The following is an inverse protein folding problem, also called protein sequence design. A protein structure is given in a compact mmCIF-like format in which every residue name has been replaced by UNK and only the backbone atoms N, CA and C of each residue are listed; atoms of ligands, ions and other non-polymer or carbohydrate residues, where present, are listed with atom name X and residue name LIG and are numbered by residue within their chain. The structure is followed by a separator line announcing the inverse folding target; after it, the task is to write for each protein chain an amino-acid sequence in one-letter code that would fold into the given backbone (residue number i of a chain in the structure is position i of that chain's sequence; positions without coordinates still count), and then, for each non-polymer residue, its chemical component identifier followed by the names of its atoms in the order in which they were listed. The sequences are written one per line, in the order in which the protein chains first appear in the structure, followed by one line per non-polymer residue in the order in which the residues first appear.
data_IF_180841992332
#
_entry.id   IF_180841992332
#
_cell.length_a   1.000
_cell.length_b   1.000
_cell.length_c   1.000
_cell.angle_alpha   90.00
_cell.angle_beta   90.00
_cell.angle_gamma   90.00
#
_symmetry.space_group_name_H-M   'P 1'
#
loop_
_entity.id
_entity.type
_entity.pdbx_description
1 polymer ?
#
# COMPACT_ATOMS: atom_id res chain seq x y z
N UNK A 1 -23.65 -14.35 -10.63
CA UNK A 1 -23.18 -13.36 -11.46
C UNK A 1 -21.45 -13.15 -10.67
N UNK A 2 -20.02 -13.28 -11.26
CA UNK A 2 -19.24 -13.17 -10.28
C UNK A 2 -18.77 -11.80 -10.48
N UNK A 3 -19.15 -11.01 -9.56
CA UNK A 3 -18.77 -9.48 -9.39
C UNK A 3 -17.43 -9.41 -9.50
N UNK A 4 -17.08 -8.47 -10.50
CA UNK A 4 -15.74 -8.43 -10.78
C UNK A 4 -15.13 -7.34 -10.26
N UNK A 5 -13.97 -6.97 -9.34
CA UNK A 5 -13.63 -6.49 -8.46
C UNK A 5 -12.49 -5.76 -8.61
N UNK A 6 -12.28 -4.17 -8.07
CA UNK A 6 -11.33 -3.06 -8.52
C UNK A 6 -11.07 -3.07 -7.56
N UNK A 7 -9.50 -2.86 -6.86
CA UNK A 7 -8.44 -2.14 -5.87
C UNK A 7 -8.06 -0.82 -6.45
N UNK A 8 -8.79 0.49 -5.41
CA UNK A 8 -8.25 1.49 -6.09
C UNK A 8 -7.30 2.01 -4.91
N UNK A 9 -5.91 2.12 -4.81
CA UNK A 9 -5.14 2.57 -3.49
C UNK A 9 -4.54 4.45 -3.98
N UNK A 10 -4.96 5.21 -3.09
CA UNK A 10 -4.92 6.92 -2.94
C UNK A 10 -4.12 7.09 -1.67
N UNK A 11 -3.22 7.93 -1.90
CA UNK A 11 -2.47 8.84 -0.54
C UNK A 11 -3.65 9.82 -0.04
N UNK A 12 -4.51 9.56 0.77
CA UNK A 12 -5.36 10.29 1.75
C UNK A 12 -4.78 12.10 2.13
N UNK A 13 -5.85 12.96 1.57
CA UNK A 13 -5.53 14.34 1.39
C UNK A 13 -6.29 14.73 2.76
N UNK A 14 -4.90 15.55 3.27
CA UNK A 14 -4.94 16.63 4.66
C UNK A 14 -4.44 17.71 3.84
N UNK A 15 -5.01 18.41 3.47
CA UNK A 15 -4.69 19.98 2.44
C UNK A 15 -5.54 20.92 3.45
N UNK A 16 -5.62 22.02 3.14
CA UNK A 16 -6.15 23.46 3.75
C UNK A 16 -7.54 22.99 2.75
N UNK A 17 -7.81 22.19 1.73
CA UNK A 17 -9.05 22.32 0.66
C UNK A 17 -9.34 20.86 0.46
N UNK A 18 -9.10 20.25 2.16
CA UNK A 18 -8.93 18.87 1.82
C UNK A 18 -10.38 18.46 1.36
N UNK A 19 -11.61 18.75 1.53
CA UNK A 19 -12.98 18.21 1.67
C UNK A 19 -13.56 19.50 0.24
N UNK A 20 -12.34 19.68 -0.44
CA UNK A 20 -13.21 20.43 -1.53
C UNK A 20 -13.69 20.01 -2.69
N UNK A 21 -15.00 19.60 -2.84
CA UNK A 21 -15.83 19.09 -4.67
C UNK A 21 -15.31 20.05 -5.65
N UNK A 22 -14.69 19.02 -5.91
CA UNK A 22 -14.09 18.96 -7.72
C UNK A 22 -14.44 17.99 -8.56
N UNK A 23 -14.34 18.75 -9.80
CA UNK A 23 -15.00 17.90 -10.79
C UNK A 23 -13.67 17.17 -11.79
N UNK A 24 -13.90 16.14 -12.04
CA UNK A 24 -13.04 15.15 -12.65
C UNK A 24 -13.61 15.08 -13.72
N UNK A 25 -13.03 14.70 -14.60
CA UNK A 25 -13.33 13.91 -16.06
C UNK A 25 -12.81 13.04 -16.18
N UNK A 26 -13.06 11.85 -16.52
CA UNK A 26 -13.10 10.52 -17.08
C UNK A 26 -13.28 9.94 -18.43
N UNK A 27 -13.08 9.39 -19.75
CA UNK A 27 -13.77 9.80 -20.93
C UNK A 27 -14.71 10.53 -21.52
N UNK A 28 -14.88 12.06 -21.04
CA UNK A 28 -15.77 12.49 -21.34
C UNK A 28 -17.03 12.75 -20.59
N UNK A 29 -17.02 12.15 -19.41
CA UNK A 29 -17.37 12.15 -18.90
C UNK A 29 -16.99 12.87 -16.93
N UNK A 30 -18.34 13.91 -16.70
CA UNK A 30 -17.88 14.71 -15.79
C UNK A 30 -18.21 13.95 -13.97
N UNK A 31 -17.23 13.88 -13.30
CA UNK A 31 -17.42 13.27 -11.97
C UNK A 31 -17.36 14.60 -10.45
N UNK A 32 -18.59 15.16 -9.91
CA UNK A 32 -18.39 15.94 -9.07
C UNK A 32 -17.67 14.71 -7.58
N UNK A 33 -16.55 15.03 -7.36
CA UNK A 33 -16.00 14.75 -6.03
C UNK A 33 -15.24 15.27 -5.09
N UNK A 34 -14.60 14.62 -4.13
CA UNK A 34 -13.19 15.72 -3.16
C UNK A 34 -12.19 14.68 -3.99
N UNK A 35 -12.33 13.39 -3.62
CA UNK A 35 -10.96 12.84 -4.21
C UNK A 35 -10.92 12.41 -5.71
N UNK A 36 -10.21 12.26 -6.55
CA UNK A 36 -10.08 11.67 -8.09
C UNK A 36 -10.09 9.70 -7.88
N UNK A 37 -10.16 9.07 -6.45
CA UNK A 37 -10.42 7.71 -6.04
C UNK A 37 -12.36 7.31 -6.03
N UNK A 38 -12.62 8.53 -5.80
CA UNK A 38 -14.45 8.36 -5.76
C UNK A 38 -14.80 8.94 -6.91
N UNK A 39 -14.47 9.51 -7.77
CA UNK A 39 -14.89 9.63 -9.34
C UNK A 39 -14.65 8.32 -10.00
N UNK A 40 -13.52 7.64 -9.63
CA UNK A 40 -13.23 6.48 -10.49
C UNK A 40 -14.14 5.59 -9.81
N UNK A 41 -14.29 5.67 -8.62
CA UNK A 41 -15.37 4.95 -8.05
C UNK A 41 -16.68 4.54 -8.91
N UNK A 42 -17.31 6.17 -8.80
CA UNK A 42 -18.43 6.56 -9.78
C UNK A 42 -18.31 6.02 -11.02
N UNK A 43 -17.39 6.06 -12.00
CA UNK A 43 -16.63 5.76 -13.33
C UNK A 43 -16.77 4.29 -13.63
N UNK A 44 -16.52 3.50 -12.46
CA UNK A 44 -16.80 1.84 -12.54
C UNK A 44 -18.03 1.36 -11.25
N UNK A 45 -18.81 1.79 -11.89
CA UNK A 45 -20.45 1.48 -11.29
C UNK A 45 -20.85 0.50 -11.04
N UNK A 46 -20.17 -0.38 -12.14
CA UNK A 46 -20.85 -1.74 -12.42
C UNK A 46 -19.67 -2.50 -11.97
N UNK A 47 -18.59 -2.47 -11.03
CA UNK A 47 -17.82 -3.25 -10.42
C UNK A 47 -17.86 -3.01 -9.01
N UNK A 48 -17.57 -4.02 -7.95
CA UNK A 48 -17.20 -3.40 -6.62
C UNK A 48 -16.11 -3.39 -6.57
N UNK A 49 -16.28 -2.18 -6.33
CA UNK A 49 -15.02 -0.59 -6.55
C UNK A 49 -14.31 -0.76 -4.62
N UNK A 50 -13.36 -0.98 -4.62
CA UNK A 50 -12.85 -1.30 -2.91
C UNK A 50 -11.78 -0.01 -2.90
N UNK A 51 -11.93 1.13 -2.17
CA UNK A 51 -10.84 1.88 -1.99
C UNK A 51 -9.86 1.93 -1.01
N UNK A 52 -9.05 1.64 -1.16
CA UNK A 52 -7.69 1.92 0.37
C UNK A 52 -7.03 3.26 -0.01
N UNK A 53 -7.49 4.36 1.03
CA UNK A 53 -6.57 5.28 1.80
C UNK A 53 -5.39 5.12 2.61
N UNK A 54 -4.45 5.34 1.67
CA UNK A 54 -2.95 5.42 2.71
C UNK A 54 -2.89 7.05 3.19
N UNK A 55 -3.22 6.75 4.82
CA UNK A 55 -2.34 7.82 5.45
C UNK A 55 -1.05 7.84 5.91
N UNK A 56 -0.34 8.49 5.59
CA UNK A 56 1.27 8.70 6.46
C UNK A 56 0.85 8.92 7.26
N UNK A 57 1.66 8.48 8.66
CA UNK A 57 1.31 9.19 9.84
C UNK A 57 1.91 10.46 10.62
N UNK A 58 2.61 11.01 9.69
CA UNK A 58 2.71 12.13 9.99
C UNK A 58 1.65 13.41 9.67
N UNK A 59 0.77 12.71 9.02
CA UNK A 59 -0.06 13.85 8.43
C UNK A 59 -0.41 14.69 9.35
N UNK A 60 -0.88 14.90 10.78
CA UNK A 60 -1.04 15.70 11.96
C UNK A 60 -0.10 17.29 12.07
N UNK A 61 1.33 16.63 11.38
CA UNK A 61 2.30 17.71 11.50
C UNK A 61 2.44 17.98 10.68
N UNK A 62 1.48 19.24 10.32
CA UNK A 62 1.69 19.77 9.25
C UNK A 62 0.79 21.65 10.07
N UNK A 63 1.72 22.13 10.73
CA UNK A 63 1.24 23.65 11.03
C UNK A 63 0.49 24.26 10.19
N UNK A 64 0.85 24.33 8.56
CA UNK A 64 0.13 25.22 7.86
C UNK A 64 -1.63 25.00 7.82
N UNK A 65 -2.31 23.57 8.50
CA UNK A 65 -3.70 23.04 8.58
C UNK A 65 -4.04 23.95 9.54
N UNK A 66 -3.20 24.59 10.96
CA UNK A 66 -4.17 24.81 12.34
C UNK A 66 -4.49 26.24 11.90
N UNK A 67 -3.33 26.82 11.12
CA UNK A 67 -3.25 28.13 10.64
C UNK A 67 -4.23 28.90 9.79
N UNK A 68 -5.27 27.69 8.97
CA UNK A 68 -5.80 28.04 7.88
C UNK A 68 -6.89 28.03 8.35
N UNK A 69 -7.74 29.27 8.33
CA UNK A 69 -9.08 29.70 8.54
C UNK A 69 -10.41 28.91 7.59
N UNK A 70 -9.82 28.66 6.32
CA UNK A 70 -10.53 27.84 5.19
C UNK A 70 -10.58 26.01 5.95
N UNK A 71 -9.28 25.76 6.15
CA UNK A 71 -9.29 24.25 6.90
C UNK A 71 -10.06 24.39 8.22
N UNK A 72 -10.51 25.13 8.76
CA UNK A 72 -11.25 25.47 10.19
C UNK A 72 -12.40 25.30 9.22
N UNK A 73 -12.92 25.47 8.60
CA UNK A 73 -14.61 26.37 7.95
C UNK A 73 -14.70 24.79 7.62
N UNK A 74 -14.05 23.83 6.74
CA UNK A 74 -14.02 22.72 5.81
C UNK A 74 -13.99 21.54 6.87
N UNK A 75 -13.53 21.54 7.90
CA UNK A 75 -13.31 20.32 8.81
C UNK A 75 -14.48 20.32 10.14
N UNK A 76 -14.80 19.09 10.61
CA UNK A 76 -15.63 19.07 11.50
C UNK A 76 -14.76 19.66 13.08
N UNK A 77 -15.64 20.25 13.73
CA UNK A 77 -15.30 20.18 14.99
C UNK A 77 -14.33 19.29 16.14
N UNK A 78 -15.48 18.37 16.26
CA UNK A 78 -14.59 17.13 16.49
C UNK A 78 -13.17 16.40 15.82
N UNK A 79 -13.25 16.10 14.73
CA UNK A 79 -12.02 15.71 13.95
C UNK A 79 -10.68 16.74 14.09
N UNK A 80 -11.64 18.21 13.93
CA UNK A 80 -9.99 19.20 13.70
C UNK A 80 -9.68 18.91 15.68
N UNK A 81 -10.87 18.94 16.69
CA UNK A 81 -10.24 18.63 18.19
C UNK A 81 -9.37 17.63 18.38
N UNK A 82 -9.42 16.39 17.77
CA UNK A 82 -8.62 15.25 17.71
C UNK A 82 -7.42 15.98 17.08
N UNK A 83 -7.04 16.02 15.78
CA UNK A 83 -6.26 16.28 15.20
C UNK A 83 -5.43 17.46 15.94
N UNK A 84 -5.83 18.73 16.30
CA UNK A 84 -5.38 19.59 17.38
C UNK A 84 -4.50 18.17 18.49
N UNK A 85 -5.15 17.82 19.04
CA UNK A 85 -4.34 17.09 20.13
C UNK A 85 -3.49 16.39 19.71
N UNK A 86 -3.20 15.36 18.44
CA UNK A 86 -2.41 14.96 18.33
C UNK A 86 -1.17 15.64 17.78
N UNK A 87 -1.32 17.18 17.41
CA UNK A 87 0.01 18.19 16.73
C UNK A 87 0.16 19.01 18.01
N UNK A 88 -0.37 18.41 19.31
CA UNK A 88 -0.03 19.55 20.44
C UNK A 88 0.93 17.98 21.43
N UNK A 89 0.35 16.96 21.13
CA UNK A 89 0.70 15.72 21.91
C UNK A 89 0.93 14.76 21.47
N UNK A 90 2.36 14.56 20.45
CA UNK A 90 2.64 13.33 19.60
C UNK A 90 3.12 12.35 20.06
N UNK A 91 3.41 12.16 21.50
CA UNK A 91 3.94 10.79 22.27
C UNK A 91 2.37 10.25 22.39
N UNK A 92 1.30 10.81 22.82
CA UNK A 92 0.04 10.14 22.91
C UNK A 92 -0.76 9.95 22.17
N UNK A 93 -0.57 10.68 20.86
CA UNK A 93 -1.08 10.24 19.26
C UNK A 93 0.00 8.79 18.62
N UNK A 94 1.06 8.97 18.99
CA UNK A 94 1.86 7.76 18.08
C UNK A 94 1.81 6.63 18.92
N UNK A 95 1.19 6.46 20.16
CA UNK A 95 0.70 5.01 21.15
C UNK A 95 -0.40 4.83 20.29
N UNK A 96 -1.15 5.40 19.68
CA UNK A 96 -2.26 5.31 19.12
C UNK A 96 -2.88 6.21 18.23
N UNK A 97 -2.47 5.59 16.90
CA UNK A 97 -2.81 7.10 15.65
C UNK A 97 -3.97 6.76 14.97
N UNK A 98 -5.00 5.78 15.44
CA UNK A 98 -6.07 4.71 14.79
C UNK A 98 -7.04 6.28 15.63
N UNK A 99 -7.16 6.86 16.66
CA UNK A 99 -7.80 7.95 17.27
C UNK A 99 -8.12 9.14 16.22
N UNK A 100 -6.88 9.06 15.35
CA UNK A 100 -6.97 10.26 14.23
C UNK A 100 -7.75 9.80 13.36
N UNK A 101 -7.06 8.73 12.81
CA UNK A 101 -7.38 8.27 10.94
C UNK A 101 -8.82 7.72 11.19
N UNK A 102 -9.10 6.76 12.13
CA UNK A 102 -10.65 6.19 12.11
C UNK A 102 -11.52 7.55 11.87
N UNK A 103 -11.18 8.68 12.30
CA UNK A 103 -12.50 9.87 12.77
C UNK A 103 -12.19 10.56 11.05
N UNK A 104 -11.07 10.52 10.61
CA UNK A 104 -11.15 11.40 9.13
C UNK A 104 -12.16 11.24 8.10
N UNK A 105 -12.37 12.57 7.86
CA UNK A 105 -13.96 12.77 7.26
C UNK A 105 -13.76 11.94 6.10
N UNK A 106 -12.58 11.70 4.86
CA UNK A 106 -12.41 10.50 3.82
C UNK A 106 -13.06 9.34 4.21
N UNK A 107 -13.61 8.95 5.52
CA UNK A 107 -13.45 7.57 5.57
C UNK A 107 -15.49 7.51 5.57
N UNK A 108 -15.95 8.46 5.15
CA UNK A 108 -17.88 8.06 5.32
C UNK A 108 -17.81 6.53 3.87
N UNK A 109 -19.07 6.43 4.22
CA UNK A 109 -19.01 5.40 2.63
C UNK A 109 -18.45 4.00 2.63
N UNK A 110 -17.95 3.72 4.22
CA UNK A 110 -16.95 2.57 4.20
C UNK A 110 -15.87 2.12 3.57
N UNK A 111 -15.44 3.24 3.40
CA UNK A 111 -13.58 3.36 2.56
C UNK A 111 -12.34 2.92 3.58
N UNK A 112 -11.92 2.31 3.10
CA UNK A 112 -11.04 1.11 3.84
C UNK A 112 -9.37 2.37 3.74
N UNK A 113 -8.50 2.31 4.99
CA UNK A 113 -7.50 2.82 5.44
C UNK A 113 -6.46 2.25 5.86
N UNK A 114 -5.23 2.66 5.58
CA UNK A 114 -3.92 1.96 6.26
C UNK A 114 -3.22 2.83 6.73
N UNK A 115 -2.34 2.97 7.46
CA UNK A 115 -1.27 4.05 8.38
C UNK A 115 -0.08 3.22 7.81
N UNK A 116 0.62 4.38 7.03
CA UNK A 116 2.13 3.78 6.89
C UNK A 116 2.87 5.02 7.27
N UNK A 117 3.75 4.53 7.30
CA UNK A 117 5.71 5.04 7.56
C UNK A 117 5.31 6.36 7.16
N UNK A 118 6.19 7.25 7.82
CA UNK A 118 6.29 8.58 6.99
C UNK A 118 8.15 8.64 7.60
N UNK A 119 8.78 9.62 7.14
CA UNK A 119 10.41 9.91 7.23
C UNK A 119 10.47 11.27 7.11
N UNK A 120 11.78 11.87 7.62
CA UNK A 120 12.28 13.17 8.17
C UNK A 120 11.18 13.78 9.10
N UNK A 121 11.58 15.38 9.37
CA UNK A 121 11.44 16.00 10.18
C UNK A 121 9.88 16.61 9.73
N UNK A 122 9.73 16.85 10.70
CA UNK A 122 8.10 17.15 11.00
C UNK A 122 7.89 18.20 11.99
N UNK A 123 7.11 19.49 12.43
CA UNK A 123 6.74 20.84 12.96
C UNK A 123 5.67 20.41 13.57
N UNK A 124 5.86 19.74 15.08
CA UNK A 124 4.58 19.28 16.38
C UNK A 124 4.81 20.67 16.81
N UNK A 125 4.02 21.55 17.34
CA UNK A 125 3.79 22.43 18.28
C UNK A 125 4.49 23.25 18.85
N UNK A 126 5.06 22.22 19.89
CA UNK A 126 5.99 22.29 20.80
C UNK A 126 7.34 21.71 20.34
N UNK A 127 7.12 20.68 19.33
CA UNK A 127 8.75 19.73 19.22
C UNK A 127 8.78 19.86 17.64
N UNK A 128 10.26 19.46 16.75
CA UNK A 128 10.49 18.53 15.95
C UNK A 128 9.72 17.08 16.46
N UNK A 129 9.83 16.38 15.65
CA UNK A 129 9.18 15.27 15.49
C UNK A 129 10.25 14.07 14.25
N UNK A 130 11.13 13.57 14.34
CA UNK A 130 11.90 12.69 13.52
C UNK A 130 10.97 11.70 13.26
N UNK A 131 10.71 11.24 12.09
CA UNK A 131 10.14 10.08 11.52
C UNK A 131 11.70 9.17 10.97
N UNK A 132 11.92 7.91 11.76
CA UNK A 132 13.20 7.10 11.00
C UNK A 132 12.93 5.85 10.22
N UNK A 133 11.73 5.91 9.38
CA UNK A 133 11.32 4.95 8.78
C UNK A 133 11.58 4.88 7.42
N UNK A 134 12.70 3.72 6.53
CA UNK A 134 12.79 3.75 5.29
C UNK A 134 12.13 3.19 4.29
N UNK A 135 12.50 3.83 3.05
CA UNK A 135 11.52 4.13 2.03
C UNK A 135 11.11 2.58 1.61
N UNK A 136 12.03 1.80 1.49
CA UNK A 136 11.81 0.00 1.54
C UNK A 136 10.47 -0.39 2.49
N UNK A 137 10.32 0.12 3.91
CA UNK A 137 9.50 -0.15 4.48
C UNK A 137 7.94 0.50 3.99
N UNK A 138 7.77 1.31 3.57
CA UNK A 138 6.51 2.03 2.82
C UNK A 138 6.13 1.19 1.82
N UNK A 139 6.85 0.67 0.69
CA UNK A 139 7.07 0.09 -0.65
C UNK A 139 6.60 -1.26 0.20
N UNK A 140 6.89 -1.85 0.92
CA UNK A 140 6.51 -3.33 1.29
C UNK A 140 5.61 -3.72 2.24
N UNK A 141 5.35 -2.69 2.97
CA UNK A 141 4.11 -2.17 3.88
C UNK A 141 3.00 -2.29 2.88
N UNK A 142 3.23 -1.52 1.58
CA UNK A 142 1.69 -1.53 0.70
C UNK A 142 1.86 -2.24 -0.18
N UNK A 143 2.88 -3.08 -0.27
CA UNK A 143 2.43 -4.27 -1.11
C UNK A 143 1.82 -5.87 -0.24
N UNK A 144 2.21 -5.60 1.02
CA UNK A 144 1.43 -6.67 1.71
C UNK A 144 0.26 -6.51 1.93
N UNK A 145 -0.64 -5.30 1.88
CA UNK A 145 -2.05 -4.94 1.97
C UNK A 145 -2.58 -5.11 0.60
N UNK A 146 -1.53 -4.85 -0.69
CA UNK A 146 -2.20 -5.13 -1.62
C UNK A 146 -2.39 -6.78 -2.25
N UNK A 147 -1.40 -7.68 -1.71
CA UNK A 147 -1.21 -9.22 -1.35
C UNK A 147 -2.20 -9.52 -0.84
N UNK A 148 -2.89 -9.07 0.33
CA UNK A 148 -3.58 -9.37 1.24
C UNK A 148 -5.08 -9.10 0.74
N UNK A 149 -5.11 -7.73 0.63
CA UNK A 149 -6.90 -7.62 -0.14
C UNK A 149 -7.17 -8.35 -1.46
N UNK A 150 -6.13 -8.83 -2.58
CA UNK A 150 -5.93 -9.68 -3.62
C UNK A 150 -6.79 -10.94 -2.82
N UNK A 151 -5.99 -11.65 -2.33
CA UNK A 151 -6.68 -12.75 -0.94
C UNK A 151 -8.01 -12.80 -0.53
N UNK A 152 -8.50 -11.49 0.03
CA UNK A 152 -9.54 -11.14 0.67
C UNK A 152 -10.24 -11.16 -0.28
N UNK A 153 -10.50 -11.07 -1.64
CA UNK A 153 -11.39 -11.05 -3.14
C UNK A 153 -11.16 -12.45 -3.38
N UNK A 154 -10.66 -13.50 -2.66
CA UNK A 154 -10.79 -14.57 -3.43
C UNK A 154 -10.31 -15.11 -4.87
N UNK A 155 -8.44 -13.99 -5.16
CA UNK A 155 -8.39 -14.52 -6.34
C UNK A 155 -8.86 -13.79 -7.32
N UNK A 156 -10.42 -13.00 -6.97
CA UNK A 156 -11.03 -12.47 -7.96
C UNK A 156 -10.91 -10.93 -8.47
N UNK A 157 -9.82 -10.35 -8.46
CA UNK A 157 -9.40 -9.45 -8.60
C UNK A 157 -9.24 -8.70 -9.84
N UNK A 158 -10.02 -7.61 -11.22
CA UNK A 158 -9.75 -7.48 -12.32
C UNK A 158 -8.82 -6.37 -12.24
N UNK A 159 -9.18 -5.35 -11.79
CA UNK A 159 -8.28 -4.34 -11.91
C UNK A 159 -7.18 -3.59 -10.23
N UNK A 160 -6.17 -3.26 -10.46
CA UNK A 160 -5.14 -2.36 -9.26
C UNK A 160 -5.21 -1.39 -10.36
N UNK A 161 -5.57 -0.08 -9.47
CA UNK A 161 -5.39 1.21 -9.75
C UNK A 161 -4.97 2.18 -8.31
N UNK A 162 -3.07 2.44 -8.84
CA UNK A 162 -2.65 3.24 -7.85
C UNK A 162 -2.85 5.06 -8.29
N UNK A 163 -3.72 5.51 -7.68
CA UNK A 163 -4.11 6.84 -7.95
C UNK A 163 -3.02 7.88 -7.99
N UNK A 164 -2.23 8.53 -8.37
CA UNK A 164 -1.21 9.31 -7.60
C UNK A 164 -1.38 10.53 -7.99
N UNK A 165 -2.76 11.07 -7.86
CA UNK A 165 -3.71 12.48 -8.39
C UNK A 165 -3.21 13.33 -6.90
N UNK A 166 -2.51 12.58 -5.51
CA UNK A 166 -2.34 13.69 -4.61
C UNK A 166 -1.22 12.72 -3.77
N UNK A 167 -0.93 13.02 -3.05
CA UNK A 167 -0.02 13.13 -1.80
C UNK A 167 1.40 13.77 -2.70
N UNK A 168 2.69 13.21 -1.77
CA UNK A 168 4.22 13.71 -1.80
C UNK A 168 4.78 12.83 -2.60
N UNK A 169 5.83 13.30 -3.38
CA UNK A 169 6.33 12.74 -4.63
C UNK A 169 6.50 11.47 -3.76
N UNK A 170 7.46 11.04 -2.25
CA UNK A 170 8.16 10.07 -2.10
C UNK A 170 6.70 8.70 -2.27
N UNK A 171 5.86 9.14 -0.95
CA UNK A 171 4.57 7.94 -0.90
C UNK A 171 4.13 7.99 -2.38
N UNK A 172 3.92 8.72 -3.35
CA UNK A 172 3.97 8.07 -4.87
C UNK A 172 4.95 7.11 -5.63
N UNK A 173 6.17 7.90 -5.23
CA UNK A 173 7.02 6.80 -5.91
C UNK A 173 7.03 5.48 -5.53
N UNK A 174 7.05 5.34 -3.84
CA UNK A 174 6.84 3.76 -2.95
C UNK A 174 5.23 3.13 -3.27
N UNK A 175 4.13 4.04 -3.94
CA UNK A 175 2.82 2.96 -4.17
C UNK A 175 3.27 2.55 -5.75
N UNK A 176 3.97 3.33 -6.52
CA UNK A 176 4.75 2.89 -7.85
C UNK A 176 5.12 1.82 -7.99
N UNK A 177 5.94 1.92 -7.28
CA UNK A 177 7.02 0.72 -6.75
C UNK A 177 6.73 -0.42 -6.52
N UNK A 178 4.93 -0.52 -5.40
CA UNK A 178 4.74 -1.60 -4.89
C UNK A 178 3.48 -1.91 -6.15
N UNK A 179 3.27 -0.88 -6.95
CA UNK A 179 2.25 -1.25 -8.11
C UNK A 179 3.14 -2.34 -9.07
N UNK A 180 4.60 -2.09 -9.14
CA UNK A 180 5.20 -3.08 -10.28
C UNK A 180 5.86 -4.62 -9.40
N UNK A 181 5.88 -4.17 -7.96
CA UNK A 181 6.10 -5.92 -7.37
C UNK A 181 4.83 -6.53 -7.23
N UNK A 182 3.72 -5.66 -7.15
CA UNK A 182 2.05 -6.69 -7.10
C UNK A 182 1.74 -7.50 -8.53
N UNK A 183 2.15 -6.41 -9.54
CA UNK A 183 1.64 -6.49 -10.86
C UNK A 183 2.67 -8.07 -11.04
N UNK A 184 4.40 -7.89 -10.59
CA UNK A 184 5.23 -9.01 -10.94
C UNK A 184 4.77 -10.49 -10.22
N UNK A 185 4.16 -10.20 -8.73
CA UNK A 185 3.79 -11.21 -7.96
C UNK A 185 2.71 -11.67 -8.54
N UNK A 186 1.47 -11.35 -8.90
CA UNK A 186 0.06 -11.61 -9.33
C UNK A 186 0.20 -12.32 -11.07
N UNK A 187 1.54 -11.66 -11.53
CA UNK A 187 1.40 -12.54 -12.83
C UNK A 187 2.20 -13.74 -13.17
N UNK A 188 3.36 -13.88 -12.06
CA UNK A 188 3.97 -15.33 -11.42
C UNK A 188 2.48 -16.16 -10.85
N UNK A 189 1.54 -15.54 -10.02
CA UNK A 189 1.22 -16.30 -9.13
C UNK A 189 0.00 -16.91 -10.32
N UNK A 190 -0.72 -16.19 -10.78
CA UNK A 190 -1.65 -16.55 -11.81
C UNK A 190 -1.33 -16.79 -13.17
N UNK A 191 0.04 -17.64 -13.22
CA UNK A 191 0.51 -18.52 -14.21
C UNK A 191 -0.20 -18.60 -15.13
N UNK A 192 -0.80 -19.08 -16.55
CA UNK A 192 -1.58 -19.10 -17.62
C UNK A 192 -2.99 -18.67 -17.04
N UNK A 193 -3.65 -18.09 -16.07
CA UNK A 193 -4.80 -17.82 -15.45
C UNK A 193 -5.24 -16.39 -16.36
N UNK A 194 -6.61 -16.45 -15.66
CA UNK A 194 -7.01 -14.74 -16.15
C UNK A 194 -6.32 -13.51 -15.53
N UNK A 195 -5.63 -12.86 -16.14
CA UNK A 195 -4.91 -11.24 -15.57
C UNK A 195 -5.80 -10.53 -14.77
N UNK A 196 -5.31 -10.26 -13.89
CA UNK A 196 -5.46 -8.85 -13.64
C UNK A 196 -4.71 -7.35 -13.61
N UNK A 197 -5.22 -6.38 -14.32
CA UNK A 197 -4.49 -5.28 -14.78
C UNK A 197 -4.21 -4.52 -13.92
N UNK A 198 -2.77 -3.99 -14.18
CA UNK A 198 -2.81 -2.30 -13.25
C UNK A 198 -2.28 -1.52 -14.11
N UNK A 199 -2.99 -0.75 -13.22
CA UNK A 199 -3.15 1.21 -13.61
C UNK A 199 -2.12 1.79 -13.09
N UNK A 200 -2.06 3.31 -13.66
CA UNK A 200 -1.89 4.49 -12.63
C UNK A 200 -3.08 5.00 -13.20
N UNK A 201 -3.56 6.22 -12.28
CA UNK A 201 -4.37 7.12 -12.78
C UNK A 201 -3.56 8.36 -11.96
N UNK A 202 -3.61 9.40 -13.14
CA UNK A 202 -3.75 11.18 -12.72
C UNK A 202 -4.13 11.91 -13.45
N UNK A 203 -4.45 12.96 -12.14
CA UNK A 203 -5.18 13.90 -12.79
C UNK A 203 -4.07 14.81 -13.30
N UNK A 204 -4.96 16.16 -13.89
CA UNK A 204 -4.38 17.07 -14.45
C UNK A 204 -4.33 18.22 -12.94
N UNK A 205 -2.87 18.96 -13.15
CA UNK A 205 -2.54 19.72 -12.08
C UNK A 205 -4.06 20.37 -11.30
N UNK A 206 -4.15 20.51 -10.54
CA UNK A 206 -5.00 21.59 -10.10
C UNK A 206 -4.56 22.79 -9.55
N UNK A 207 -4.86 24.15 -10.44
CA UNK A 207 -4.19 25.14 -10.29
C UNK A 207 -4.74 26.13 -9.85
N UNK A 208 -4.79 26.64 -8.78
CA UNK A 208 -5.31 27.98 -8.20
C UNK A 208 -6.01 29.22 -9.80
N UNK A 209 -7.27 29.28 -9.61
CA UNK A 209 -7.84 29.95 -11.20
C UNK A 209 -8.28 29.40 -11.56
N UNK A 210 -8.19 28.15 -11.92
CA UNK A 210 -8.89 27.17 -13.22
C UNK A 210 -9.90 26.71 -12.38
N UNK A 211 -11.24 26.28 -13.08
CA UNK A 211 -12.41 26.12 -12.63
C UNK A 211 -12.71 24.73 -13.59
N UNK A 212 -12.09 23.61 -13.39
CA UNK A 212 -12.28 22.46 -13.68
C UNK A 212 -12.72 22.24 -15.57
N UNK A 213 -12.96 21.22 -16.05
CA UNK A 213 -13.72 19.85 -15.03
C UNK A 213 -11.56 19.67 -14.96
N UNK A 214 -11.44 18.89 -14.11
CA UNK A 214 -9.86 18.11 -14.28
C UNK A 214 -9.92 16.93 -14.55
N UNK A 215 -8.82 16.88 -15.58
CA UNK A 215 -9.02 15.34 -16.76
C UNK A 215 -8.07 14.28 -15.91
N UNK A 216 -8.75 13.14 -15.77
CA UNK A 216 -8.10 11.91 -15.26
C UNK A 216 -7.72 10.84 -16.24
N UNK A 217 -6.18 11.35 -16.26
CA UNK A 217 -5.78 9.75 -17.24
C UNK A 217 -5.30 8.45 -16.60
N UNK A 218 -6.03 7.66 -17.11
CA UNK A 218 -5.56 6.40 -16.56
C UNK A 218 -4.73 5.09 -17.56
N UNK A 219 -3.90 4.89 -17.05
CA UNK A 219 -2.66 4.24 -17.96
C UNK A 219 -2.34 2.52 -17.28
N UNK A 220 -2.36 1.91 -18.40
CA UNK A 220 -2.11 0.39 -18.10
C UNK A 220 -0.66 0.08 -18.02
N UNK A 221 -0.04 -0.39 -16.88
CA UNK A 221 0.92 -0.89 -16.69
C UNK A 221 1.43 -2.18 -17.02
N UNK A 222 2.76 -2.01 -17.92
CA UNK A 222 3.28 -3.87 -17.66
C UNK A 222 4.60 -3.59 -17.49
N UNK A 223 4.54 -4.31 -16.39
CA UNK A 223 5.79 -4.82 -15.81
C UNK A 223 6.58 -6.40 -16.42
N UNK A 224 7.76 -5.63 -16.97
CA UNK A 224 8.46 -6.92 -17.91
C UNK A 224 8.98 -7.58 -16.76
N UNK A 225 8.29 -8.73 -16.91
CA UNK A 225 8.73 -10.01 -15.57
C UNK A 225 10.47 -10.30 -16.13
N UNK A 226 11.62 -10.43 -15.37
CA UNK A 226 13.00 -10.65 -15.87
C UNK A 226 13.07 -12.15 -15.13
N UNK A 227 13.60 -13.12 -15.78
CA UNK A 227 13.40 -14.64 -14.86
C UNK A 227 14.99 -14.36 -14.07
N UNK A 228 15.03 -13.37 -13.44
CA UNK A 228 16.14 -13.43 -12.51
C UNK A 228 16.02 -13.83 -10.83
N UNK A 229 16.87 -14.96 -10.19
CA UNK A 229 16.72 -14.87 -9.22
C UNK A 229 16.49 -13.88 -8.05
N UNK A 230 15.73 -14.23 -7.62
CA UNK A 230 15.72 -12.81 -6.40
C UNK A 230 16.19 -13.03 -4.86
N UNK A 231 16.87 -14.01 -5.08
CA UNK A 231 17.89 -14.63 -3.60
C UNK A 231 19.15 -15.22 -4.31
N UNK A 232 20.06 -14.75 -3.24
CA UNK A 232 21.43 -16.13 -3.89
C UNK A 232 21.68 -16.93 -3.14
N UNK A 233 23.03 -17.94 -3.33
CA UNK A 233 23.07 -19.18 -2.88
C UNK A 233 23.15 -18.85 -1.08
N UNK A 234 24.02 -17.44 -0.88
CA UNK A 234 24.55 -16.97 0.69
C UNK A 234 23.36 -16.46 1.07
N UNK A 235 21.93 -16.75 0.79
CA UNK A 235 20.92 -16.17 1.42
C UNK A 235 20.36 -17.35 2.11
N UNK A 236 20.78 -18.79 1.09
CA UNK A 236 19.93 -20.10 1.64
C UNK A 236 21.20 -20.47 2.57
N UNK A 237 22.28 -20.73 2.61
CA UNK A 237 23.78 -20.94 3.06
C UNK A 237 23.70 -20.39 4.75
N UNK A 238 23.68 -21.62 5.51
CA UNK A 238 23.52 -21.64 7.19
C UNK A 238 22.17 -20.75 7.67
N UNK A 239 21.17 -20.99 6.42
CA UNK A 239 20.15 -20.20 6.85
C UNK A 239 19.81 -18.45 7.31
N UNK A 240 21.09 -17.95 6.21
CA UNK A 240 21.60 -16.46 6.60
C UNK A 240 20.02 -15.30 6.31
N UNK A 241 19.49 -15.56 5.53
CA UNK A 241 18.40 -15.00 5.26
C UNK A 241 16.95 -14.92 5.63
N UNK A 242 16.79 -16.26 6.70
CA UNK A 242 15.73 -16.50 7.94
C UNK A 242 16.45 -16.23 8.54
N UNK A 243 17.71 -16.51 9.44
CA UNK A 243 17.84 -15.39 10.61
C UNK A 243 17.94 -13.92 10.36
N UNK A 244 18.09 -13.76 9.41
CA UNK A 244 17.92 -12.22 9.39
C UNK A 244 16.79 -12.05 9.80
N UNK A 245 15.42 -11.97 9.11
CA UNK A 245 14.45 -12.07 9.00
C UNK A 245 13.88 -12.25 10.45
N UNK A 246 14.23 -13.69 11.09
CA UNK A 246 13.52 -14.05 12.25
C UNK A 246 15.06 -13.77 13.66
N UNK A 247 15.49 -12.88 13.96
CA UNK A 247 16.70 -12.98 14.79
C UNK A 247 16.45 -13.65 15.90
N UNK A 248 15.45 -13.72 16.52
CA UNK A 248 14.81 -14.81 18.16
C UNK A 248 15.17 -16.00 18.16
N UNK A 249 15.85 -16.06 19.34
CA UNK A 249 15.62 -17.43 19.52
C UNK A 249 14.69 -18.55 19.42
N UNK A 250 13.47 -18.12 19.46
CA UNK A 250 12.50 -18.48 20.04
C UNK A 250 11.92 -19.00 18.50
N UNK A 251 12.19 -18.41 17.67
CA UNK A 251 11.71 -18.52 16.26
C UNK A 251 12.32 -19.36 15.51
N UNK A 252 12.85 -20.72 15.89
CA UNK A 252 13.62 -21.58 15.49
C UNK A 252 12.38 -22.22 14.55
N UNK A 253 11.65 -22.73 14.97
CA UNK A 253 10.83 -23.51 13.77
C UNK A 253 10.54 -22.53 12.41
N UNK A 254 10.57 -21.36 12.74
CA UNK A 254 10.00 -20.71 11.81
C UNK A 254 11.23 -20.29 10.76
N UNK A 255 12.35 -19.99 11.20
CA UNK A 255 13.45 -20.37 10.41
C UNK A 255 13.74 -20.88 9.89
N UNK A 256 13.64 -22.45 10.42
CA UNK A 256 13.60 -23.58 9.67
C UNK A 256 12.54 -23.66 8.31
N UNK A 257 11.37 -23.75 8.57
CA UNK A 257 10.17 -23.60 7.78
C UNK A 257 10.61 -22.74 6.43
N UNK A 258 11.38 -21.48 6.61
CA UNK A 258 11.15 -20.34 5.73
C UNK A 258 12.95 -21.07 5.07
N UNK A 259 13.34 -21.55 5.32
CA UNK A 259 14.96 -21.94 4.80
C UNK A 259 14.60 -23.08 3.85
N UNK A 260 13.68 -23.98 4.48
CA UNK A 260 13.35 -25.16 3.70
C UNK A 260 12.36 -24.93 2.23
N UNK A 261 11.47 -23.70 2.66
CA UNK A 261 10.97 -23.01 1.33
C UNK A 261 11.79 -22.41 0.04
N UNK A 262 12.74 -21.55 0.96
CA UNK A 262 13.66 -20.96 0.17
C UNK A 262 14.82 -21.91 -0.45
N UNK A 263 15.50 -22.94 -0.12
CA UNK A 263 16.10 -24.54 -0.57
C UNK A 263 15.12 -24.74 -1.74
N UNK A 264 13.79 -25.27 -1.54
CA UNK A 264 12.86 -25.80 -2.85
C UNK A 264 12.61 -24.56 -3.50
N UNK A 265 12.74 -23.85 -3.65
CA UNK A 265 12.43 -22.78 -4.32
C UNK A 265 13.57 -22.12 -5.65
N UNK A 266 14.83 -22.50 -4.45
CA UNK A 266 16.06 -22.01 -5.40
C UNK A 266 16.03 -23.64 -6.26
N UNK A 267 16.06 -24.98 -6.12
CA UNK A 267 15.97 -25.83 -6.35
C UNK A 267 15.07 -25.91 -7.95
N UNK A 268 13.78 -25.45 -7.93
CA UNK A 268 12.59 -25.21 -8.80
C UNK A 268 13.06 -23.81 -9.65
N UNK A 269 13.57 -22.69 -9.08
CA UNK A 269 14.22 -22.17 -10.12
C UNK A 269 15.43 -22.45 -10.83
N UNK A 270 16.30 -23.19 -10.40
CA UNK A 270 17.61 -23.53 -11.23
C UNK A 270 16.73 -24.71 -11.86
N UNK A 271 15.53 -25.44 -12.27
CA UNK A 271 15.30 -26.20 -12.80
C UNK A 271 14.27 -25.60 -14.03
N UNK A 272 13.93 -25.02 -13.47
CA UNK A 272 13.13 -23.77 -14.95
C UNK A 272 14.45 -23.03 -15.25
N UNK A 273 15.11 -22.34 -15.25
CA UNK A 273 16.00 -21.46 -15.49
C UNK A 273 17.08 -22.62 -16.83
N UNK A 274 17.48 -23.45 -16.32
CA UNK A 274 18.46 -24.69 -16.93
C UNK A 274 17.77 -25.64 -17.56
N UNK A 275 16.33 -25.76 -18.23
CA UNK A 275 15.24 -26.37 -18.62
C UNK A 275 15.15 -27.86 -18.45
N UNK A 276 15.05 -28.18 -17.15
CA UNK A 276 15.27 -29.59 -16.52
C UNK A 276 13.67 -29.98 -15.91
N UNK A 277 12.51 -30.16 -17.09
CA UNK A 277 11.61 -29.97 -15.83
C UNK A 277 11.08 -31.38 -15.54
N UNK A 278 12.02 -32.17 -15.65
CA UNK A 278 11.79 -33.76 -14.84
C UNK A 278 11.97 -33.84 -13.81
N UNK A 279 13.11 -32.74 -13.49
CA UNK A 279 13.49 -32.44 -11.96
C UNK A 279 12.67 -31.78 -11.21
N UNK A 280 11.26 -30.87 -11.90
CA UNK A 280 10.31 -30.70 -10.91
C UNK A 280 9.14 -31.86 -11.02
N UNK A 281 9.48 -32.70 -11.97
CA UNK A 281 7.65 -33.70 -11.75
C UNK A 281 8.91 -35.02 -10.78
N UNK A 282 9.59 -35.05 -10.83
CA UNK A 282 10.36 -36.13 -9.90
C UNK A 282 10.39 -35.75 -8.18
N UNK A 283 10.89 -34.47 -8.09
CA UNK A 283 10.74 -33.88 -6.56
C UNK A 283 9.92 -33.54 -5.98
N UNK A 284 9.46 -33.92 -4.87
CA UNK A 284 8.32 -33.15 -3.80
C UNK A 284 8.51 -31.49 -3.90
N UNK A 285 7.59 -30.66 -3.84
CA UNK A 285 7.48 -29.56 -3.53
C UNK A 285 6.61 -28.99 -2.76
N UNK A 286 6.53 -27.94 -1.86
CA UNK A 286 5.16 -27.58 -1.19
C UNK A 286 4.04 -27.22 -2.01
N UNK A 287 3.15 -27.81 -1.11
CA UNK A 287 1.22 -27.35 -2.27
C UNK A 287 1.21 -26.12 -1.83
N UNK A 288 0.20 -25.75 -3.39
CA UNK A 288 -0.06 -24.39 -3.17
C UNK A 288 -0.58 -23.89 -1.86
N UNK A 289 -1.87 -24.58 -0.97
CA UNK A 289 -1.90 -24.38 -0.02
C UNK A 289 -1.51 -23.94 0.95
N UNK A 290 -0.46 -24.65 1.70
CA UNK A 290 0.71 -24.62 2.61
C UNK A 290 1.57 -23.36 2.00
N UNK A 291 1.94 -23.15 1.25
CA UNK A 291 3.00 -21.65 0.41
C UNK A 291 1.80 -20.89 0.63
N UNK A 292 0.42 -20.88 0.82
CA UNK A 292 -0.54 -19.53 1.01
C UNK A 292 -0.45 -19.50 2.28
N UNK A 293 -0.96 -20.29 2.99
CA UNK A 293 -0.82 -20.65 4.68
C UNK A 293 0.45 -19.86 5.30
N UNK A 294 1.45 -20.44 4.74
CA UNK A 294 2.76 -20.06 5.03
C UNK A 294 3.27 -18.59 4.77
N UNK A 295 2.83 -17.90 4.03
CA UNK A 295 2.51 -16.49 3.01
C UNK A 295 2.16 -15.55 4.28
N UNK A 296 0.64 -16.12 4.35
CA UNK A 296 -0.19 -14.85 5.29
C UNK A 296 0.67 -14.80 6.67
N UNK A 297 0.67 -15.99 7.46
CA UNK A 297 1.24 -15.87 8.56
C UNK A 297 3.17 -15.25 8.49
N UNK A 298 3.85 -15.05 7.37
CA UNK A 298 5.08 -14.26 7.48
C UNK A 298 4.64 -13.11 7.19
N UNK A 299 3.22 -12.82 6.24
CA UNK A 299 3.29 -11.64 6.15
C UNK A 299 2.43 -10.08 7.18
N UNK A 300 2.13 -11.15 8.14
CA UNK A 300 1.65 -10.93 9.23
C UNK A 300 2.54 -10.25 9.91
N UNK A 301 3.64 -11.36 9.89
CA UNK A 301 4.52 -11.32 10.90
C UNK A 301 5.78 -9.46 10.55
N UNK A 302 5.92 -9.87 9.17
CA UNK A 302 6.65 -8.69 8.38
C UNK A 302 5.58 -7.65 8.88
N UNK A 303 4.36 -7.19 9.00
CA UNK A 303 3.56 -6.29 9.16
C UNK A 303 3.72 -5.75 10.64
N UNK A 304 3.85 -6.40 11.34
CA UNK A 304 4.16 -6.55 12.91
C UNK A 304 5.81 -5.76 13.15
N UNK A 305 6.93 -6.20 12.49
CA UNK A 305 7.53 -5.98 12.52
C UNK A 305 8.26 -4.30 12.12
N UNK A 306 7.80 -3.82 11.01
CA UNK A 306 7.31 -2.92 10.55
C UNK A 306 6.69 -1.90 11.15
N UNK A 307 5.62 -2.26 11.97
CA UNK A 307 4.91 -1.61 12.65
C UNK A 307 5.30 -1.10 14.12
N UNK A 308 6.11 -2.39 14.16
CA UNK A 308 6.43 -1.79 15.97
C UNK A 308 8.42 -1.06 15.83
N UNK A 309 8.64 -0.83 14.60
CA UNK A 309 9.43 -0.06 14.45
C UNK A 309 8.92 1.77 13.78
N UNK A 310 8.13 1.71 13.56
CA UNK A 310 8.12 3.01 13.13
C UNK A 310 6.95 3.74 14.50
N UNK A 311 6.81 3.24 15.64
CA UNK A 311 6.56 3.56 16.93
C UNK A 311 7.77 3.81 17.57
N UNK A 312 8.62 3.92 17.21
CA UNK A 312 9.58 4.11 17.98
C UNK A 312 10.52 5.26 17.67
N UNK A 313 9.70 6.00 17.57
CA UNK A 313 10.22 7.70 17.31
C UNK A 313 11.31 8.27 18.42
N UNK A 314 11.95 8.87 18.01
CA UNK A 314 13.27 9.46 18.85
C UNK A 314 13.19 11.33 18.72
#
# INVERSE_FOLDING_TARGET
MTTNNILIYQIGRLDTNFQQPLDFEIKGETFESILSSFALKKHYNDYNVNIKLLFPISLPFNSSLYNSENFKKMCTKEFYEILYSAYNDADSFLNNPQLVFDKHPHLQDNINYMVIPSVGNYSGNNKQIYFSGHYSDIVLIILIDMIESFFKYKENVDKIIVDISSGHNYYVSAMIEALKHIDTWITLYKWNEKKTFCFIAVTEPIIPGFKGPYKISIEEQHTKVFFSCPISAKDIENTHLARTIFPEKEMRSKKRNLNEILEKFGLAFSAVKNNIPLFIYTNEFHNKEYLKDFLNEFLKYIKDVIYKDYLKTT
#
